data_IF_793949420547
#
_entry.id   IF_793949420547
#
_cell.length_a   1.000
_cell.length_b   1.000
_cell.length_c   1.000
_cell.angle_alpha   90.00
_cell.angle_beta   90.00
_cell.angle_gamma   90.00
#
_symmetry.space_group_name_H-M   'P 1'
#
loop_
_entity.id
_entity.type
_entity.pdbx_description
1 polymer ?
#
# COMPACT_ATOMS: atom_id res chain seq x y z
N UNK A 1 -1.66 -31.68 -0.88
CA UNK A 1 -2.11 -30.60 -1.80
C UNK A 1 -2.64 -29.76 -0.73
N UNK A 2 -1.62 -28.83 -0.72
CA UNK A 2 -1.70 -27.35 0.02
C UNK A 2 -3.09 -26.92 -0.54
N UNK A 3 -3.76 -26.04 0.81
CA UNK A 3 -4.67 -25.28 0.61
C UNK A 3 -4.08 -24.13 0.44
N UNK A 4 -3.85 -23.24 -0.50
CA UNK A 4 -3.60 -22.44 -0.76
C UNK A 4 -4.49 -21.24 -0.67
N UNK A 5 -5.41 -20.77 0.73
CA UNK A 5 -6.36 -19.96 0.97
C UNK A 5 -6.01 -18.23 0.06
N UNK A 6 -6.06 -18.15 -0.76
CA UNK A 6 -5.95 -17.22 -1.83
C UNK A 6 -7.16 -16.22 -1.28
N UNK A 7 -7.40 -15.83 0.41
CA UNK A 7 -8.31 -15.22 0.75
C UNK A 7 -7.65 -14.40 1.33
N UNK A 8 -8.07 -12.62 1.12
CA UNK A 8 -7.99 -11.51 1.77
C UNK A 8 -6.68 -10.90 1.46
N UNK A 9 -5.70 -10.94 0.71
CA UNK A 9 -4.88 -9.92 0.46
C UNK A 9 -5.11 -8.68 -0.02
N UNK A 10 -5.99 -7.53 0.79
CA UNK A 10 -6.49 -6.22 0.08
C UNK A 10 -5.28 -5.58 -0.33
N UNK A 11 -4.96 -5.12 -1.69
CA UNK A 11 -3.99 -4.46 -2.18
C UNK A 11 -4.53 -3.13 -2.53
N UNK A 12 -3.99 -1.96 -1.84
CA UNK A 12 -4.38 -0.45 -2.20
C UNK A 12 -3.20 0.12 -2.31
N UNK A 13 -3.70 1.69 -2.82
CA UNK A 13 -2.98 2.83 -3.08
C UNK A 13 -3.20 3.85 -1.73
N UNK A 14 -2.13 4.07 -1.34
CA UNK A 14 -2.29 5.34 -0.22
C UNK A 14 -1.41 6.58 -0.37
N UNK A 15 -1.77 7.80 -0.82
CA UNK A 15 -1.20 8.63 -0.67
C UNK A 15 -1.65 9.81 -0.34
N UNK A 16 -1.02 10.10 0.73
CA UNK A 16 -0.70 10.93 1.45
C UNK A 16 0.47 11.85 1.97
N UNK A 17 -0.15 13.23 2.34
CA UNK A 17 1.19 14.36 2.68
C UNK A 17 2.01 13.71 3.80
N UNK A 18 1.04 13.17 4.81
CA UNK A 18 2.10 12.28 6.06
C UNK A 18 3.13 11.69 5.36
N UNK A 19 3.16 11.39 4.20
CA UNK A 19 3.92 10.53 3.94
C UNK A 19 5.42 11.73 2.86
N UNK A 20 5.52 12.97 3.42
CA UNK A 20 6.45 13.99 3.03
C UNK A 20 7.62 13.75 3.65
N UNK A 21 8.46 13.77 3.18
CA UNK A 21 10.28 13.88 3.59
C UNK A 21 10.52 11.97 3.91
N UNK A 22 9.77 11.24 4.14
CA UNK A 22 9.93 9.70 4.75
C UNK A 22 10.26 9.04 3.98
N UNK A 23 11.28 8.19 4.35
CA UNK A 23 11.79 6.61 3.85
C UNK A 23 10.02 5.86 3.41
N UNK A 24 10.61 4.77 2.29
CA UNK A 24 10.28 3.66 2.42
C UNK A 24 9.80 3.26 3.84
N UNK A 25 10.92 2.66 4.69
CA UNK A 25 11.02 2.04 5.57
C UNK A 25 9.82 2.86 6.54
N UNK A 26 10.11 4.05 6.87
CA UNK A 26 9.31 4.61 7.57
C UNK A 26 7.37 5.20 7.52
N UNK A 27 7.38 5.31 6.40
CA UNK A 27 5.90 5.05 5.24
C UNK A 27 5.29 3.60 5.91
N UNK A 28 6.05 2.71 5.60
CA UNK A 28 5.43 1.55 5.82
C UNK A 28 5.31 0.99 7.36
N UNK A 29 6.33 1.72 7.60
CA UNK A 29 5.72 1.52 9.47
C UNK A 29 4.71 2.26 9.86
N UNK A 30 4.43 3.31 9.84
CA UNK A 30 3.82 4.20 9.91
C UNK A 30 1.95 3.17 9.45
N UNK A 31 2.13 3.12 8.45
CA UNK A 31 0.86 2.05 7.86
C UNK A 31 0.50 0.64 8.67
N UNK A 32 1.54 0.01 8.81
CA UNK A 32 1.90 -1.16 9.55
C UNK A 32 1.27 -1.42 11.44
N UNK A 33 1.71 0.24 11.51
CA UNK A 33 0.83 0.23 13.26
C UNK A 33 -0.41 0.60 13.09
N UNK A 34 -0.58 1.53 12.30
CA UNK A 34 -2.47 1.60 12.13
C UNK A 34 -3.18 0.72 12.16
N UNK A 35 -2.61 -0.84 10.79
CA UNK A 35 -3.03 -2.04 10.39
C UNK A 35 -3.12 -2.67 11.50
N UNK A 36 -2.20 -2.40 12.46
CA UNK A 36 -1.76 -3.59 14.03
C UNK A 36 -3.12 -3.42 14.61
N UNK A 37 -3.48 -1.91 14.73
CA UNK A 37 -4.78 -1.55 15.79
C UNK A 37 -5.93 -1.78 15.44
N UNK A 38 -6.36 -1.72 14.10
CA UNK A 38 -7.40 -2.41 13.49
C UNK A 38 -7.83 -4.09 12.94
N UNK A 39 -6.24 -4.80 13.91
CA UNK A 39 -6.11 -6.13 13.54
C UNK A 39 -6.23 -6.97 11.95
N UNK A 40 -5.70 -5.74 11.08
CA UNK A 40 -5.76 -5.98 9.76
C UNK A 40 -4.19 -5.97 9.07
N UNK A 41 -2.99 -6.30 10.16
CA UNK A 41 -2.14 -6.79 10.00
C UNK A 41 -1.44 -8.04 9.18
N UNK A 42 -0.60 -7.61 8.01
CA UNK A 42 -0.19 -8.82 6.90
C UNK A 42 -1.54 -8.74 5.75
N UNK A 43 -2.57 -8.94 6.22
CA UNK A 43 -3.82 -8.99 5.53
C UNK A 43 -3.84 -7.53 4.63
N UNK A 44 -3.08 -6.31 4.55
CA UNK A 44 -3.48 -5.93 3.52
C UNK A 44 -2.28 -5.46 2.74
N UNK A 45 -1.71 -5.20 1.74
CA UNK A 45 -0.89 -4.64 1.04
C UNK A 45 -1.33 -3.27 0.22
N UNK A 46 -0.68 -2.15 0.80
CA UNK A 46 -1.04 -1.06 0.66
C UNK A 46 0.67 -0.20 0.07
N UNK A 47 0.62 0.04 -1.28
CA UNK A 47 1.50 0.83 -1.68
C UNK A 47 1.63 2.62 -1.46
N UNK A 48 2.44 2.45 -0.32
CA UNK A 48 2.23 4.02 -0.10
C UNK A 48 3.10 4.92 -0.80
N UNK A 49 2.98 6.27 -0.89
CA UNK A 49 3.66 7.23 -1.17
C UNK A 49 3.18 8.59 -1.25
N UNK A 50 3.88 9.61 -0.73
CA UNK A 50 3.84 10.96 -0.58
C UNK A 50 3.12 11.80 -2.03
N UNK A 51 2.28 12.81 -1.90
CA UNK A 51 1.85 13.54 -3.62
C UNK A 51 3.16 13.65 -4.25
N UNK A 52 4.09 14.30 -3.73
CA UNK A 52 5.48 14.42 -4.63
C UNK A 52 5.87 13.25 -5.38
N UNK A 53 5.29 11.98 -5.29
CA UNK A 53 6.03 10.55 -5.63
C UNK A 53 4.91 10.18 -6.60
N UNK A 54 3.49 10.80 -6.31
CA UNK A 54 2.35 9.68 -7.10
C UNK A 54 2.53 9.69 -8.24
N UNK A 55 3.46 10.25 -9.12
CA UNK A 55 3.17 10.17 -10.63
C UNK A 55 4.68 8.72 -10.80
N UNK A 56 4.79 8.19 -9.60
CA UNK A 56 6.05 7.16 -10.17
C UNK A 56 4.97 6.05 -9.50
N UNK A 57 4.18 6.30 -8.73
CA UNK A 57 2.94 5.34 -8.14
C UNK A 57 2.06 4.80 -9.10
N UNK A 58 1.48 5.38 -10.04
CA UNK A 58 0.69 5.63 -10.76
C UNK A 58 1.62 4.70 -12.22
N UNK A 59 2.81 4.89 -12.51
CA UNK A 59 3.46 3.75 -13.44
C UNK A 59 3.44 2.68 -13.03
N UNK A 60 3.68 2.67 -11.77
CA UNK A 60 3.63 1.07 -11.04
C UNK A 60 3.16 0.39 -11.16
N UNK A 61 1.13 0.38 -10.56
CA UNK A 61 0.41 0.51 -9.97
C UNK A 61 -0.49 -0.03 -11.34
N UNK A 62 -0.31 1.11 -12.65
CA UNK A 62 -0.96 0.44 -13.75
C UNK A 62 -0.75 -1.22 -14.02
N UNK A 63 0.22 -1.67 -14.06
CA UNK A 63 0.27 -3.20 -13.84
C UNK A 63 -0.87 -3.79 -13.60
N UNK A 64 -1.02 -3.41 -12.23
CA UNK A 64 -2.60 -4.13 -11.52
C UNK A 64 -3.65 -3.85 -11.18
N UNK A 65 -3.67 -2.40 -11.25
CA UNK A 65 -5.05 -1.37 -12.02
C UNK A 65 -4.72 -0.75 -12.77
N UNK A 66 -6.33 -0.95 -14.11
CA UNK A 66 -6.11 -0.13 -15.01
C UNK A 66 -6.73 1.29 -14.43
N UNK A 67 -6.22 2.44 -14.50
CA UNK A 67 -6.30 3.96 -14.16
C UNK A 67 -6.27 4.79 -15.02
N UNK A 68 -6.49 4.59 -16.17
CA UNK A 68 -6.71 5.46 -17.27
C UNK A 68 -8.07 5.03 -17.91
N UNK A 69 -9.15 4.16 -17.24
CA UNK A 69 -10.78 4.35 -17.67
C UNK A 69 -11.53 5.37 -17.37
#
# INVERSE_FOLDING_TARGET
>A
MGHHVHDMHFYGILCSPLFENKSYKEMNLIVEKFMSEINMSGRVKLHCQPPSRFNKLKKHVRWRWNLEK
#
